data_IF_091983841382
#
_entry.id   IF_091983841382
#
_cell.length_a   1.000
_cell.length_b   1.000
_cell.length_c   1.000
_cell.angle_alpha   90.00
_cell.angle_beta   90.00
_cell.angle_gamma   90.00
#
_symmetry.space_group_name_H-M   'P 1'
#
loop_
_entity.id
_entity.type
_entity.pdbx_description
1 polymer ?
#
# COMPACT_ATOMS: atom_id res chain seq x y z
N UNK A 1 -26.90 -8.63 -0.77
CA UNK A 1 -26.84 -8.47 0.55
C UNK A 1 -26.25 -7.80 1.03
N UNK A 2 -26.74 -6.45 1.13
CA UNK A 2 -25.82 -5.15 1.43
C UNK A 2 -25.45 -5.38 3.01
N UNK A 3 -24.28 -4.88 3.66
CA UNK A 3 -24.07 -4.95 5.31
C UNK A 3 -23.82 -3.58 5.42
N UNK A 4 -24.95 -2.51 5.86
CA UNK A 4 -24.82 -1.59 6.50
C UNK A 4 -23.68 -1.53 7.18
N UNK A 5 -22.52 -0.85 7.24
CA UNK A 5 -21.50 -0.47 8.27
C UNK A 5 -21.83 0.64 8.82
N UNK A 6 -22.66 0.98 10.07
CA UNK A 6 -22.82 2.15 10.94
C UNK A 6 -22.01 2.19 11.98
N UNK A 7 -20.74 1.55 12.02
CA UNK A 7 -19.47 1.65 13.38
C UNK A 7 -18.42 1.33 12.63
N UNK A 8 -17.13 2.33 12.33
CA UNK A 8 -15.98 2.51 12.94
C UNK A 8 -15.88 1.25 13.94
N UNK A 9 -14.48 0.40 14.37
CA UNK A 9 -13.54 -0.32 15.09
C UNK A 9 -13.49 0.42 16.46
N UNK A 10 -13.66 -0.25 17.78
CA UNK A 10 -13.22 0.28 18.81
C UNK A 10 -11.95 0.65 19.62
N UNK A 11 -11.27 2.26 19.24
CA UNK A 11 -10.36 2.61 19.71
C UNK A 11 -9.86 1.81 20.91
N UNK A 12 -9.09 0.85 21.11
CA UNK A 12 -8.11 0.70 21.96
C UNK A 12 -8.39 -1.14 23.13
N UNK A 13 -9.29 -1.36 21.65
CA UNK A 13 -9.52 -3.08 21.96
C UNK A 13 -7.49 -3.49 21.19
N UNK A 14 -7.32 -4.45 22.24
CA UNK A 14 -5.69 -5.12 21.64
C UNK A 14 -5.89 -6.31 20.47
N UNK A 15 -7.29 -6.75 20.35
CA UNK A 15 -7.88 -7.47 19.29
C UNK A 15 -7.59 -6.99 18.03
N UNK A 16 -8.14 -5.84 17.70
CA UNK A 16 -8.10 -5.45 16.41
C UNK A 16 -7.45 -5.02 15.42
N UNK A 17 -5.65 -4.50 15.65
CA UNK A 17 -4.92 -5.23 15.47
C UNK A 17 -4.36 -6.68 14.66
N UNK A 18 -4.82 -7.76 15.48
CA UNK A 18 -4.60 -9.11 15.22
C UNK A 18 -4.91 -9.13 14.03
N UNK A 19 -7.21 -9.04 14.09
CA UNK A 19 -7.64 -8.79 13.19
C UNK A 19 -7.26 -8.20 11.95
N UNK A 20 -7.16 -7.16 11.79
CA UNK A 20 -6.32 -6.35 10.47
C UNK A 20 -5.31 -6.76 10.23
N UNK A 21 -4.26 -7.15 11.05
CA UNK A 21 -3.24 -8.06 9.67
C UNK A 21 -3.36 -9.61 9.49
N UNK A 22 -4.06 -10.44 9.98
CA UNK A 22 -5.12 -11.60 9.46
C UNK A 22 -5.71 -11.38 8.40
N UNK A 23 -6.59 -10.39 8.42
CA UNK A 23 -7.07 -9.97 7.24
C UNK A 23 -6.36 -9.56 6.15
N UNK A 24 -5.13 -8.23 6.22
CA UNK A 24 -3.94 -7.84 5.39
C UNK A 24 -3.46 -8.69 4.81
N UNK A 25 -3.20 -10.11 5.54
CA UNK A 25 -2.30 -11.29 5.06
C UNK A 25 -3.09 -12.34 3.80
N UNK A 26 -4.44 -11.77 4.07
CA UNK A 26 -5.46 -13.34 2.99
C UNK A 26 -5.40 -12.02 2.11
N UNK A 27 -5.82 -10.62 2.00
CA UNK A 27 -5.78 -10.05 0.95
C UNK A 27 -4.72 -9.91 0.23
N UNK A 28 -3.15 -9.42 0.67
CA UNK A 28 -2.14 -9.65 0.15
C UNK A 28 -1.65 -11.01 -0.42
N UNK A 29 -1.63 -12.06 -0.07
CA UNK A 29 -1.07 -13.27 -0.29
C UNK A 29 -0.35 -13.22 -1.93
N UNK A 30 -1.22 -12.68 -2.93
CA UNK A 30 -0.84 -13.19 -4.03
C UNK A 30 0.20 -12.15 -4.47
N UNK A 31 -0.02 -10.65 -3.37
CA UNK A 31 0.99 -9.49 -3.86
C UNK A 31 2.34 -9.34 -3.06
N UNK A 32 2.31 -10.00 -1.89
CA UNK A 32 3.75 -10.75 -1.33
C UNK A 32 5.02 -10.73 -2.04
N UNK A 33 5.57 -10.05 -1.86
CA UNK A 33 7.31 -10.01 -2.15
C UNK A 33 8.16 -10.53 -0.70
N UNK A 34 9.00 -11.51 -1.02
CA UNK A 34 10.46 -11.97 -0.16
C UNK A 34 10.40 -10.33 0.49
N UNK A 35 10.99 -10.22 1.75
CA UNK A 35 12.09 -8.96 2.01
C UNK A 35 13.64 -8.93 1.64
N UNK A 36 13.65 -7.88 0.89
CA UNK A 36 12.93 -6.71 1.49
C UNK A 36 12.54 -5.85 0.45
N UNK A 37 11.87 -6.88 -0.44
CA UNK A 37 10.93 -6.17 -1.47
C UNK A 37 9.72 -5.73 -1.96
N UNK A 38 8.96 -6.52 -0.49
CA UNK A 38 7.89 -5.70 -0.15
C UNK A 38 7.55 -6.31 1.48
N UNK A 39 7.29 -5.01 2.33
CA UNK A 39 6.80 -5.07 4.34
C UNK A 39 5.63 -4.59 4.16
N UNK A 40 4.96 -5.03 4.74
CA UNK A 40 3.47 -5.06 5.76
C UNK A 40 3.71 -4.90 7.29
N UNK A 41 3.35 -3.51 7.16
CA UNK A 41 3.77 -3.16 8.69
C UNK A 41 2.25 -2.50 9.41
N UNK A 42 1.27 -3.05 10.19
CA UNK A 42 -0.26 -2.34 10.13
C UNK A 42 -0.57 -2.02 8.79
N UNK A 43 -1.32 -0.55 9.30
CA UNK A 43 -1.80 -0.28 7.47
C UNK A 43 -0.89 0.19 6.44
N UNK A 44 0.81 -0.20 6.75
CA UNK A 44 1.54 0.91 5.80
C UNK A 44 1.81 -0.44 5.10
N UNK A 45 2.07 -0.57 3.69
CA UNK A 45 2.50 -1.09 2.55
C UNK A 45 4.01 -0.34 2.14
N UNK A 46 5.17 -1.44 2.54
CA UNK A 46 6.29 -0.59 1.85
C UNK A 46 6.84 -1.74 0.46
N UNK A 47 6.78 -0.86 -0.79
CA UNK A 47 7.24 -1.89 -1.89
C UNK A 47 9.03 -1.23 -2.75
N UNK A 48 9.64 -2.08 -2.65
CA UNK A 48 11.10 -1.63 -3.18
C UNK A 48 11.54 -2.05 -4.68
N UNK A 49 11.72 -1.49 -5.67
CA UNK A 49 12.26 -2.24 -7.11
C UNK A 49 13.31 -1.49 -7.25
N UNK A 50 13.97 -2.42 -8.38
CA UNK A 50 15.19 -1.32 -9.15
C UNK A 50 14.43 -0.68 -10.78
N UNK A 51 13.64 -1.40 -10.86
CA UNK A 51 12.86 -0.66 -12.08
C UNK A 51 11.55 0.28 -11.75
N UNK A 52 11.16 1.29 -12.41
CA UNK A 52 10.78 2.14 -11.56
C UNK A 52 8.83 1.63 -12.51
N UNK A 53 8.75 1.02 -13.92
CA UNK A 53 7.89 0.38 -14.63
C UNK A 53 7.29 -0.38 -13.68
N UNK A 54 7.90 -1.20 -13.02
CA UNK A 54 7.64 -2.62 -12.36
C UNK A 54 7.18 -1.89 -11.05
N UNK A 55 7.69 -0.74 -10.50
CA UNK A 55 7.53 -0.15 -9.23
C UNK A 55 5.87 0.51 -9.41
N UNK A 56 5.68 0.82 -10.53
CA UNK A 56 4.13 1.24 -11.05
C UNK A 56 3.13 0.57 -10.99
N UNK A 57 3.55 -0.84 -11.63
CA UNK A 57 2.79 -1.97 -11.88
C UNK A 57 2.27 -2.43 -10.69
N UNK A 58 3.34 -3.03 -9.67
CA UNK A 58 2.83 -3.35 -8.77
C UNK A 58 2.19 -2.87 -7.32
N UNK A 59 2.82 -1.00 -7.83
CA UNK A 59 1.68 0.05 -6.77
C UNK A 59 0.24 0.10 -6.88
N UNK A 60 0.12 -0.12 -8.61
CA UNK A 60 -1.30 -0.17 -9.15
C UNK A 60 -1.87 -1.46 -8.59
N UNK A 61 -1.13 -2.63 -8.90
CA UNK A 61 -1.63 -4.18 -8.48
C UNK A 61 -2.38 -3.97 -7.21
N UNK A 62 -1.46 -3.16 -6.16
CA UNK A 62 -1.77 -3.01 -4.88
C UNK A 62 -3.18 -1.93 -4.63
N UNK A 63 -3.35 -0.92 -5.39
CA UNK A 63 -4.46 -0.34 -5.45
C UNK A 63 -5.96 -1.02 -5.80
N UNK A 64 -6.02 -1.87 -7.06
CA UNK A 64 -6.89 -2.04 -7.46
C UNK A 64 -7.66 -3.68 -6.38
N UNK A 65 -6.11 -4.36 -5.96
CA UNK A 65 -6.44 -5.44 -4.73
C UNK A 65 -7.44 -4.96 -3.22
N UNK A 66 -6.62 -3.74 -2.97
CA UNK A 66 -7.37 -2.99 -1.67
C UNK A 66 -8.38 -2.44 -2.50
N UNK A 67 -9.02 -2.40 -3.30
CA UNK A 67 -10.23 -1.69 -3.59
C UNK A 67 -11.25 -2.81 -3.94
N UNK A 68 -10.53 -3.78 -4.10
CA UNK A 68 -11.95 -5.21 -4.81
C UNK A 68 -12.17 -5.74 -3.22
N UNK A 69 -11.35 -5.03 -2.03
CA UNK A 69 -11.62 -6.17 -0.72
C UNK A 69 -12.42 -4.60 -0.22
N UNK A 70 -12.85 -3.52 -0.61
CA UNK A 70 -13.23 -2.16 0.27
C UNK A 70 -12.41 -1.50 0.43
N UNK A 71 -11.24 -1.84 0.39
CA UNK A 71 -10.03 -0.43 1.24
C UNK A 71 -9.09 -0.36 0.13
N UNK A 72 -9.24 1.40 0.66
CA UNK A 72 -8.95 2.70 0.19
C UNK A 72 -7.15 3.12 0.38
N UNK A 73 -6.27 2.64 -0.74
CA UNK A 73 -4.91 3.22 -0.63
C UNK A 73 -5.34 4.80 -0.92
N UNK A 74 -4.37 5.57 0.21
CA UNK A 74 -4.48 7.29 0.28
C UNK A 74 -3.30 7.32 -0.23
N UNK A 75 -3.64 7.12 -1.61
CA UNK A 75 -2.41 7.95 -2.61
C UNK A 75 -1.98 9.15 -2.36
N UNK A 76 -2.77 10.31 -1.65
CA UNK A 76 -2.04 11.46 -1.07
C UNK A 76 -0.75 11.48 -0.23
N UNK A 77 -1.44 10.05 0.83
CA UNK A 77 -0.15 9.91 2.06
C UNK A 77 1.22 9.27 1.27
N UNK A 78 0.80 8.15 0.19
CA UNK A 78 1.81 7.40 -0.93
C UNK A 78 2.92 8.25 -1.10
N UNK A 79 4.22 8.08 -0.57
CA UNK A 79 5.45 8.33 -1.28
C UNK A 79 6.24 7.75 -1.58
N UNK A 80 7.04 8.28 -2.71
CA UNK A 80 8.30 7.18 -3.12
C UNK A 80 9.90 8.34 -2.80
N UNK A 81 10.47 7.05 -3.00
CA UNK A 81 11.67 7.66 -3.06
C UNK A 81 12.84 6.90 -3.77
N UNK A 82 13.71 7.46 -4.93
CA UNK A 82 14.39 7.02 -5.44
C UNK A 82 15.85 7.33 -4.99
N UNK A 83 17.12 6.45 -5.27
CA UNK A 83 18.28 6.86 -5.11
C UNK A 83 19.43 7.18 -6.52
N UNK A 84 17.97 6.86 -7.58
CA UNK A 84 18.89 7.21 -8.74
C UNK A 84 18.55 8.94 -9.19
N UNK A 85 19.78 9.53 -9.33
CA UNK A 85 20.06 11.31 -9.35
C UNK A 85 19.51 11.52 -10.82
N UNK A 86 19.41 10.45 -11.63
CA UNK A 86 19.40 10.64 -12.98
C UNK A 86 17.65 10.54 -13.26
N UNK A 87 17.01 10.29 -12.44
CA UNK A 87 15.98 9.48 -13.07
C UNK A 87 14.65 10.60 -12.69
N UNK A 88 14.80 10.84 -13.69
CA UNK A 88 13.70 12.19 -14.31
C UNK A 88 12.04 11.87 -14.41
N UNK A 89 10.88 10.71 -14.13
CA UNK A 89 10.30 10.06 -14.07
C UNK A 89 9.07 10.01 -12.69
N UNK A 90 8.02 10.52 -13.23
CA UNK A 90 6.75 10.66 -11.40
C UNK A 90 6.29 8.98 -11.39
N UNK A 91 6.32 8.68 -10.24
CA UNK A 91 5.42 7.21 -10.41
C UNK A 91 4.22 7.77 -9.99
N UNK A 92 3.10 6.83 -10.70
CA UNK A 92 1.74 7.13 -10.92
C UNK A 92 1.14 6.22 -10.33
N UNK A 93 -0.28 6.12 -9.39
CA UNK A 93 -0.96 5.09 -8.67
C UNK A 93 -2.38 5.90 -9.76
N UNK A 94 -3.23 5.34 -10.17
CA UNK A 94 -4.31 5.48 -10.43
C UNK A 94 -4.24 6.78 -11.57
N UNK A 95 -3.68 6.95 -12.21
CA UNK A 95 -3.32 8.40 -12.84
C UNK A 95 -2.33 9.53 -11.85
N UNK A 96 -2.54 9.16 -10.64
CA UNK A 96 -2.66 10.01 -9.79
C UNK A 96 -0.94 10.35 -9.70
N UNK A 97 -0.08 11.47 -9.65
CA UNK A 97 1.43 11.48 -9.75
C UNK A 97 1.53 11.53 -7.72
N UNK A 98 2.48 10.46 -7.65
CA UNK A 98 2.71 10.30 -6.01
C UNK A 98 3.87 11.59 -5.72
N UNK A 99 4.03 12.15 -4.72
CA UNK A 99 4.98 12.44 -3.72
C UNK A 99 6.47 11.85 -3.80
N UNK A 100 7.74 12.56 -4.26
CA UNK A 100 9.05 11.86 -4.22
C UNK A 100 9.71 12.90 -2.59
N UNK A 101 10.11 11.89 -2.38
CA UNK A 101 10.69 12.65 -0.71
C UNK A 101 12.43 12.22 -1.20
N UNK A 102 12.99 12.90 -0.23
CA UNK A 102 14.26 12.51 0.09
C UNK A 102 14.42 11.86 1.25
N UNK A 103 13.34 11.04 2.09
CA UNK A 103 13.93 10.18 3.14
C UNK A 103 12.20 10.02 3.67
N UNK A 104 12.13 9.14 3.94
CA UNK A 104 11.03 8.36 5.19
C UNK A 104 11.14 8.98 6.29
N UNK A 105 9.94 9.30 7.23
CA UNK A 105 9.69 9.69 8.70
C UNK A 105 9.73 8.76 9.43
#
# INVERSE_FOLDING_TARGET
MEFPISAGVHQGSALFPLLFVIVMDVISRDLQMAAPWALLYADDVMLACEDKAELERQAQAWYDRLALFGLKLNVKKTEYLTTDVDEHGSIKINSTELSRVTSFK
#
